data_IF_137534700145
#
_entry.id   IF_137534700145
#
_cell.length_a   1.000
_cell.length_b   1.000
_cell.length_c   1.000
_cell.angle_alpha   90.00
_cell.angle_beta   90.00
_cell.angle_gamma   90.00
#
_symmetry.space_group_name_H-M   'P 1'
#
loop_
_entity.id
_entity.type
_entity.pdbx_description
1 polymer ?
#
# COMPACT_ATOMS: atom_id res chain seq x y z
N UNK A 1 -41.71 36.39 32.06
CA UNK A 1 -42.44 37.14 33.25
C UNK A 1 -41.15 38.06 33.29
N UNK A 2 -41.33 39.23 34.01
CA UNK A 2 -40.01 39.88 34.38
C UNK A 2 -38.96 39.84 34.34
N UNK A 3 -38.80 38.42 34.95
CA UNK A 3 -37.79 37.48 35.04
C UNK A 3 -37.22 36.53 34.19
N UNK A 4 -37.71 36.71 32.86
CA UNK A 4 -36.99 36.00 31.74
C UNK A 4 -37.64 34.24 31.94
N UNK A 5 -38.85 33.78 33.20
CA UNK A 5 -39.14 32.66 32.77
C UNK A 5 -40.06 32.43 31.66
N UNK A 6 -39.55 31.17 31.10
CA UNK A 6 -40.68 30.70 30.23
C UNK A 6 -41.70 30.42 31.07
N UNK A 7 -42.69 31.11 30.31
CA UNK A 7 -44.47 31.10 31.06
C UNK A 7 -44.86 29.95 30.11
N UNK A 8 -44.81 29.88 28.49
CA UNK A 8 -46.09 29.06 27.68
C UNK A 8 -44.64 29.05 26.53
N UNK A 9 -45.17 27.76 26.30
CA UNK A 9 -44.22 27.64 24.20
C UNK A 9 -45.41 27.57 23.60
N UNK A 10 -44.78 29.04 23.04
CA UNK A 10 -45.77 29.24 21.26
C UNK A 10 -46.04 28.42 20.08
N UNK A 11 -44.83 27.41 20.42
CA UNK A 11 -44.82 26.54 19.27
C UNK A 11 -43.16 26.18 19.20
N UNK A 12 -43.13 24.58 18.72
CA UNK A 12 -41.92 24.52 18.50
C UNK A 12 -41.79 23.61 16.75
N UNK A 13 -40.43 23.72 16.23
CA UNK A 13 -40.27 23.43 15.08
C UNK A 13 -39.70 22.15 15.84
N UNK A 14 -39.92 21.16 15.01
CA UNK A 14 -39.09 19.83 15.74
C UNK A 14 -38.02 19.73 14.39
N UNK A 15 -36.64 19.34 15.58
CA UNK A 15 -35.46 19.00 14.39
C UNK A 15 -35.97 17.74 13.61
N UNK A 16 -35.14 17.58 12.37
CA UNK A 16 -35.22 16.79 11.58
C UNK A 16 -34.01 15.83 11.75
N UNK A 17 -34.11 14.36 12.17
CA UNK A 17 -32.92 13.47 12.21
C UNK A 17 -32.04 13.68 11.17
N UNK A 18 -30.97 13.42 11.28
CA UNK A 18 -29.85 13.61 10.39
C UNK A 18 -30.02 11.98 9.70
N UNK A 19 -29.59 11.93 8.61
CA UNK A 19 -29.92 10.72 7.64
C UNK A 19 -29.10 9.41 7.99
N UNK A 20 -29.31 8.40 7.89
CA UNK A 20 -28.48 6.81 8.21
C UNK A 20 -27.03 7.00 6.78
N UNK A 21 -26.39 6.58 7.60
CA UNK A 21 -25.33 6.47 6.48
C UNK A 21 -25.08 5.05 6.82
N UNK A 22 -24.72 4.13 5.87
CA UNK A 22 -24.64 2.76 6.15
C UNK A 22 -23.24 2.62 5.06
N UNK A 23 -22.07 1.71 5.77
CA UNK A 23 -20.96 1.47 5.40
C UNK A 23 -20.52 0.49 4.59
N UNK A 24 -19.86 0.03 3.58
CA UNK A 24 -19.23 -1.17 3.40
C UNK A 24 -18.20 -1.70 4.51
N UNK A 25 -18.25 -1.36 5.33
CA UNK A 25 -16.77 -2.14 6.75
C UNK A 25 -17.93 -3.42 6.94
N UNK A 26 -17.07 -4.32 7.32
CA UNK A 26 -17.81 -6.05 8.00
C UNK A 26 -16.67 -5.20 9.31
N UNK A 27 -18.25 -5.34 9.88
CA UNK A 27 -17.05 -5.24 11.77
C UNK A 27 -16.84 -6.64 12.44
N UNK A 28 -16.90 -7.82 12.02
CA UNK A 28 -16.07 -8.62 12.07
C UNK A 28 -14.82 -8.88 12.09
N UNK A 29 -14.37 -8.67 9.92
CA UNK A 29 -13.65 -8.51 9.44
C UNK A 29 -12.40 -6.95 10.45
N UNK A 30 -13.07 -6.17 9.95
CA UNK A 30 -12.56 -4.85 11.19
C UNK A 30 -11.73 -5.20 12.25
N UNK A 31 -12.67 -6.21 13.28
CA UNK A 31 -12.02 -7.15 14.35
C UNK A 31 -11.10 -7.76 14.27
N UNK A 32 -10.95 -8.49 13.36
CA UNK A 32 -10.12 -10.02 12.64
C UNK A 32 -8.56 -9.29 12.05
N UNK A 33 -9.00 -8.25 11.81
CA UNK A 33 -8.07 -7.02 11.30
C UNK A 33 -7.20 -6.15 12.31
N UNK A 34 -7.97 -5.84 13.64
CA UNK A 34 -7.40 -5.17 14.78
C UNK A 34 -6.48 -6.18 15.30
N UNK A 35 -7.49 -7.25 15.65
CA UNK A 35 -6.41 -8.34 16.91
C UNK A 35 -5.43 -9.04 16.05
N UNK A 36 -5.28 -9.67 15.09
CA UNK A 36 -4.19 -9.60 14.44
C UNK A 36 -2.57 -8.83 14.37
N UNK A 37 -2.94 -7.29 14.93
CA UNK A 37 -1.89 -6.99 15.03
C UNK A 37 -1.27 -7.16 16.30
N UNK A 38 -1.87 -7.42 17.39
CA UNK A 38 -1.81 -8.42 18.71
C UNK A 38 -0.47 -6.54 19.27
N UNK A 39 -0.95 -5.82 19.03
CA UNK A 39 -0.35 -4.34 19.93
C UNK A 39 0.64 -3.96 19.29
N UNK A 40 0.89 -4.60 18.06
CA UNK A 40 1.85 -3.74 17.22
C UNK A 40 1.60 -2.63 16.18
N UNK A 41 1.81 -1.52 15.94
CA UNK A 41 1.82 -0.36 15.27
C UNK A 41 1.85 -0.83 13.98
N UNK A 42 1.24 -0.59 12.87
CA UNK A 42 0.94 -0.37 11.87
C UNK A 42 -0.68 0.08 10.78
N UNK A 43 -1.01 -0.53 9.94
CA UNK A 43 -1.91 -0.53 9.01
C UNK A 43 -2.80 -1.65 8.08
N UNK A 44 -3.73 -2.21 8.30
CA UNK A 44 -4.05 -2.73 7.49
C UNK A 44 -5.41 -2.37 6.61
N UNK A 45 -5.62 -2.59 4.97
CA UNK A 45 -6.50 -2.69 4.32
C UNK A 45 -7.07 -3.77 4.12
N UNK A 46 -8.09 -3.70 3.88
CA UNK A 46 -8.72 -5.01 3.40
C UNK A 46 -10.12 -4.12 2.13
N UNK A 47 -10.16 -4.49 0.72
CA UNK A 47 -10.36 -3.93 -0.24
C UNK A 47 -11.02 -5.32 -1.49
N UNK A 48 -12.37 -4.67 -1.30
CA UNK A 48 -13.11 -5.97 -2.55
C UNK A 48 -12.41 -5.28 -3.55
N UNK A 49 -12.04 -6.39 -4.48
CA UNK A 49 -11.14 -6.26 -6.22
C UNK A 49 -12.42 -5.81 -6.69
N UNK A 50 -13.63 -5.93 -6.76
CA UNK A 50 -14.45 -6.17 -7.73
C UNK A 50 -15.20 -4.78 -7.77
N UNK A 51 -15.31 -4.17 -7.11
CA UNK A 51 -15.98 -2.82 -6.73
C UNK A 51 -14.92 -1.73 -6.26
N UNK A 52 -13.91 -1.80 -5.51
CA UNK A 52 -13.21 -0.82 -4.59
C UNK A 52 -14.02 -0.62 -3.10
N UNK A 53 -15.06 -1.69 -2.78
CA UNK A 53 -15.50 -1.72 -1.53
C UNK A 53 -14.30 -1.63 -0.13
N UNK A 54 -14.30 -1.09 0.37
CA UNK A 54 -13.06 -0.95 2.22
C UNK A 54 -14.11 -1.51 2.90
N UNK A 55 -13.82 -3.39 3.17
CA UNK A 55 -14.13 -3.93 3.90
C UNK A 55 -13.51 -4.22 5.35
N UNK A 56 -12.52 -3.46 5.46
CA UNK A 56 -11.71 -3.06 6.57
C UNK A 56 -10.73 -2.20 6.65
N UNK A 57 -10.06 -0.98 7.28
CA UNK A 57 -9.49 -0.35 7.65
C UNK A 57 -9.00 0.00 9.17
N UNK A 58 -7.61 -0.61 9.30
CA UNK A 58 -7.07 -0.30 10.22
C UNK A 58 -5.89 0.33 10.80
N UNK A 59 -5.90 1.32 11.53
CA UNK A 59 -4.28 2.22 11.83
C UNK A 59 -4.29 1.52 13.41
N UNK A 60 -3.16 1.60 13.42
CA UNK A 60 -2.64 0.99 15.14
C UNK A 60 -1.16 2.26 15.69
N UNK A 61 -0.71 2.16 16.28
CA UNK A 61 -2.00 2.37 17.67
C UNK A 61 -3.32 3.11 17.52
N UNK A 62 -4.34 2.79 18.36
CA UNK A 62 -5.12 3.47 18.00
C UNK A 62 -5.85 4.41 19.16
N UNK A 63 -6.78 5.31 19.01
CA UNK A 63 -7.49 5.49 20.42
C UNK A 63 -8.94 5.48 20.71
N UNK A 64 -9.43 5.65 21.80
CA UNK A 64 -10.96 5.58 21.89
C UNK A 64 -11.51 6.98 21.58
N UNK A 65 -12.46 6.74 20.87
CA UNK A 65 -13.05 8.21 20.49
C UNK A 65 -14.17 9.26 20.85
N UNK A 66 -14.49 8.24 22.14
CA UNK A 66 -15.24 8.58 23.16
C UNK A 66 -14.40 9.27 24.65
N UNK A 67 -13.46 9.88 24.18
CA UNK A 67 -12.85 10.65 24.72
C UNK A 67 -13.04 12.09 24.23
N UNK A 68 -13.58 12.08 23.06
CA UNK A 68 -13.72 13.99 22.51
C UNK A 68 -15.02 14.40 22.61
N UNK A 69 -16.57 12.98 23.01
CA UNK A 69 -17.77 13.65 22.84
C UNK A 69 -17.92 14.34 24.34
N UNK A 70 -17.16 14.42 24.97
CA UNK A 70 -17.67 15.91 25.96
C UNK A 70 -16.07 16.58 26.41
N UNK A 71 -15.55 16.77 25.47
CA UNK A 71 -14.04 17.67 25.30
C UNK A 71 -13.04 16.33 26.06
N UNK A 72 -12.29 16.12 25.23
CA UNK A 72 -10.73 15.54 26.04
C UNK A 72 -9.61 16.19 27.77
N UNK A 73 -9.73 15.28 28.23
CA UNK A 73 -8.89 15.90 30.12
C UNK A 73 -7.40 16.09 28.91
N UNK A 74 -6.91 17.10 29.74
CA UNK A 74 -5.78 17.00 29.39
C UNK A 74 -4.68 16.56 29.44
N UNK A 75 -4.72 15.45 30.55
CA UNK A 75 -3.44 14.48 30.15
C UNK A 75 -3.90 13.38 29.69
N UNK A 76 -5.44 12.94 28.82
CA UNK A 76 -5.12 12.17 27.27
C UNK A 76 -5.00 12.67 26.45
N UNK A 77 -5.61 14.03 26.11
CA UNK A 77 -4.76 14.80 24.87
C UNK A 77 -3.48 14.61 24.94
N UNK A 78 -2.23 15.17 26.57
CA UNK A 78 -0.87 15.03 26.37
C UNK A 78 -0.78 13.72 25.86
N UNK A 79 -1.34 12.54 26.44
CA UNK A 79 -0.45 11.40 26.17
C UNK A 79 -1.34 11.08 24.66
N UNK A 80 -1.81 11.35 24.00
CA UNK A 80 -1.99 11.37 22.59
C UNK A 80 -1.12 11.85 21.72
N UNK A 81 -1.07 13.29 22.03
CA UNK A 81 -0.18 14.25 21.47
C UNK A 81 1.31 13.69 21.14
N UNK A 82 1.88 13.63 22.91
CA UNK A 82 3.04 13.35 22.91
C UNK A 82 3.82 11.57 22.44
N UNK A 83 2.48 10.76 22.24
CA UNK A 83 3.25 9.57 22.10
C UNK A 83 3.59 9.35 20.53
N UNK A 84 4.66 8.54 20.54
CA UNK A 84 5.91 9.04 19.27
C UNK A 84 5.48 7.84 18.06
N UNK A 85 4.72 6.66 18.39
CA UNK A 85 3.98 6.22 17.58
C UNK A 85 2.70 6.62 16.91
N UNK A 86 2.26 8.42 17.04
CA UNK A 86 1.18 9.15 16.56
C UNK A 86 0.08 8.01 16.66
N UNK A 87 -0.75 7.72 17.44
CA UNK A 87 -2.29 6.71 17.16
C UNK A 87 -3.36 8.39 16.46
N UNK A 88 -3.00 9.43 16.68
CA UNK A 88 -4.21 10.20 15.99
C UNK A 88 -3.78 10.34 14.30
N UNK A 89 -2.75 9.59 13.92
CA UNK A 89 -2.28 9.22 12.42
C UNK A 89 -3.20 8.33 12.20
N UNK A 90 -4.02 8.45 10.57
CA UNK A 90 -4.55 7.47 10.36
C UNK A 90 -2.93 6.66 9.20
N UNK A 91 -2.85 6.15 9.82
CA UNK A 91 -1.33 5.44 8.88
C UNK A 91 -2.10 4.47 7.42
N UNK A 92 -3.38 4.33 6.89
CA UNK A 92 -3.75 3.24 6.24
C UNK A 92 -3.66 4.57 4.91
N UNK A 93 -4.20 5.76 5.28
CA UNK A 93 -4.36 6.87 4.53
C UNK A 93 -3.26 8.26 3.90
N UNK A 94 -2.63 7.74 5.63
CA UNK A 94 -1.80 9.31 5.55
C UNK A 94 -0.52 8.59 5.95
N UNK A 95 -0.11 7.06 6.49
CA UNK A 95 1.33 6.43 6.08
C UNK A 95 2.02 6.53 5.46
N UNK A 96 3.00 7.25 4.94
CA UNK A 96 4.05 7.03 3.57
C UNK A 96 5.17 6.37 4.11
N UNK A 97 5.65 5.50 3.15
CA UNK A 97 6.15 4.33 3.39
C UNK A 97 6.60 4.01 1.82
N UNK A 98 7.87 4.15 1.86
CA UNK A 98 8.81 3.04 0.62
C UNK A 98 7.66 1.77 0.50
N UNK A 99 7.16 1.30 -0.79
CA UNK A 99 6.58 0.09 -0.94
C UNK A 99 7.69 -1.10 -1.10
N UNK A 100 8.98 -0.95 -0.80
CA UNK A 100 9.70 -1.86 -1.05
C UNK A 100 9.71 -2.86 -1.97
N UNK A 101 9.52 -4.49 -1.70
CA UNK A 101 9.68 -5.67 -2.94
C UNK A 101 8.06 -5.29 -3.33
N UNK A 102 7.15 -4.96 -2.77
CA UNK A 102 5.56 -5.05 -3.65
C UNK A 102 5.65 -4.43 -4.49
N UNK A 103 6.54 -3.09 -4.64
CA UNK A 103 7.02 -2.02 -6.10
C UNK A 103 7.36 -3.34 -7.60
N UNK A 104 7.73 -4.32 -7.27
CA UNK A 104 8.41 -5.42 -7.57
C UNK A 104 7.38 -5.65 -9.58
N UNK A 105 6.32 -5.86 -8.76
CA UNK A 105 4.92 -5.84 -9.88
C UNK A 105 4.74 -5.18 -10.61
N UNK A 106 5.13 -3.66 -10.13
CA UNK A 106 5.01 -2.43 -11.46
C UNK A 106 6.18 -2.36 -12.38
N UNK A 107 7.38 -2.88 -11.76
CA UNK A 107 8.45 -2.46 -12.94
C UNK A 107 8.41 -4.10 -13.60
N UNK A 108 7.79 -4.86 -13.08
CA UNK A 108 7.70 -6.20 -14.17
C UNK A 108 6.37 -5.99 -15.43
N UNK A 109 5.24 -5.70 -14.64
CA UNK A 109 3.93 -5.12 -15.84
C UNK A 109 5.03 -4.33 -16.38
N UNK A 110 5.46 -3.16 -16.59
CA UNK A 110 6.45 -1.69 -17.19
C UNK A 110 7.32 -2.65 -18.24
N UNK A 111 8.25 -4.04 -17.28
CA UNK A 111 8.86 -4.67 -18.67
C UNK A 111 8.28 -5.47 -19.76
N UNK A 112 7.52 -6.14 -19.69
CA UNK A 112 6.59 -6.94 -20.36
C UNK A 112 5.53 -6.06 -21.04
N UNK A 113 5.44 -4.90 -20.63
CA UNK A 113 4.69 -4.23 -21.58
C UNK A 113 5.27 -3.23 -22.65
N UNK A 114 6.37 -3.20 -22.13
CA UNK A 114 7.62 -2.05 -22.70
C UNK A 114 8.42 -2.99 -23.86
N UNK A 115 8.51 -4.56 -23.61
CA UNK A 115 8.96 -5.16 -24.31
C UNK A 115 10.65 -5.43 -24.21
N UNK A 116 11.01 -4.75 -23.09
CA UNK A 116 12.31 -5.03 -22.72
C UNK A 116 13.27 -6.46 -22.28
N UNK A 117 11.89 -7.25 -21.47
CA UNK A 117 12.13 -8.56 -21.28
C UNK A 117 10.89 -9.65 -21.88
N UNK A 118 11.16 -10.72 -21.87
CA UNK A 118 10.07 -11.36 -22.06
C UNK A 118 9.96 -11.95 -20.55
N UNK A 119 8.95 -13.11 -20.62
CA UNK A 119 9.20 -14.13 -19.47
C UNK A 119 10.14 -14.94 -19.29
N UNK A 120 10.72 -15.60 -20.60
CA UNK A 120 11.62 -16.63 -20.34
C UNK A 120 13.02 -15.33 -20.13
N UNK A 121 13.44 -14.29 -19.94
CA UNK A 121 14.45 -13.09 -19.77
C UNK A 121 15.49 -13.91 -18.44
N UNK A 122 16.56 -14.52 -18.48
CA UNK A 122 17.22 -14.63 -17.57
C UNK A 122 17.90 -13.68 -17.62
N UNK A 123 18.13 -13.44 -15.84
CA UNK A 123 19.18 -12.69 -15.38
C UNK A 123 20.20 -13.29 -14.48
N UNK A 124 21.68 -13.34 -13.95
CA UNK A 124 22.20 -14.00 -13.09
C UNK A 124 21.86 -13.07 -11.90
N UNK A 125 22.02 -13.75 -11.03
CA UNK A 125 21.88 -12.85 -9.35
C UNK A 125 23.62 -13.70 -8.72
N UNK A 126 24.42 -12.76 -8.67
CA UNK A 126 25.44 -13.54 -7.77
C UNK A 126 25.87 -12.79 -6.54
N UNK A 127 24.50 -12.21 -6.09
CA UNK A 127 24.46 -11.41 -4.63
C UNK A 127 24.68 -9.88 -4.90
N UNK A 128 24.93 -9.13 -6.05
CA UNK A 128 24.89 -8.14 -6.04
C UNK A 128 25.04 -7.34 -7.56
N UNK A 129 24.83 -6.44 -7.71
CA UNK A 129 25.33 -5.52 -8.97
C UNK A 129 25.32 -4.15 -9.07
N UNK A 130 26.81 -4.24 -9.91
CA UNK A 130 27.91 -3.22 -9.65
C UNK A 130 27.50 -2.17 -10.92
N UNK A 131 27.27 -1.08 -10.01
CA UNK A 131 26.93 0.27 -11.59
C UNK A 131 28.12 1.27 -10.91
N UNK A 132 29.03 1.99 -11.78
CA UNK A 132 30.33 3.07 -12.24
C UNK A 132 30.86 2.24 -10.36
N UNK A 133 30.83 3.04 -9.41
CA UNK A 133 31.59 2.92 -8.26
C UNK A 133 30.73 2.27 -6.85
N UNK A 134 29.55 2.06 -7.28
CA UNK A 134 28.82 1.67 -6.44
C UNK A 134 28.02 0.24 -6.48
N UNK A 135 28.37 -0.68 -5.20
CA UNK A 135 27.56 -1.83 -5.04
C UNK A 135 26.46 -2.06 -5.02
N UNK A 136 25.46 -2.57 -5.73
CA UNK A 136 23.83 -2.61 -4.73
C UNK A 136 23.52 -3.94 -4.44
N UNK A 137 23.62 -4.10 -3.20
CA UNK A 137 23.58 -5.57 -2.25
C UNK A 137 21.83 -6.50 -3.02
N UNK A 138 22.23 -7.72 -2.98
CA UNK A 138 20.37 -8.42 -3.18
C UNK A 138 20.11 -8.51 -1.70
N UNK A 139 19.25 -8.73 -1.11
CA UNK A 139 19.15 -9.64 0.12
C UNK A 139 19.76 -11.10 0.44
N UNK A 140 19.43 -11.39 -0.61
CA UNK A 140 20.56 -12.61 -0.67
C UNK A 140 21.79 -12.99 -0.94
N UNK A 141 22.48 -12.82 0.28
CA UNK A 141 23.93 -12.63 0.19
C UNK A 141 24.87 -13.78 -0.99
N UNK A 142 24.78 -14.82 -1.54
CA UNK A 142 25.34 -15.54 -2.54
C UNK A 142 24.54 -15.77 -3.58
N UNK A 143 23.74 -14.62 -3.79
CA UNK A 143 22.90 -14.58 -5.00
C UNK A 143 21.93 -15.79 -5.37
N UNK A 144 21.03 -15.79 -5.75
CA UNK A 144 19.72 -16.29 -6.83
C UNK A 144 20.27 -17.51 -7.93
N UNK A 145 21.36 -17.25 -8.75
CA UNK A 145 21.77 -17.77 -9.44
C UNK A 145 20.85 -17.38 -10.94
N UNK A 146 20.78 -18.37 -12.27
CA UNK A 146 19.94 -17.41 -12.81
C UNK A 146 18.57 -17.44 -12.60
N UNK A 147 17.62 -16.59 -12.92
CA UNK A 147 16.18 -16.28 -12.54
C UNK A 147 15.89 -16.10 -13.40
N UNK A 148 14.86 -16.41 -14.45
CA UNK A 148 13.69 -15.67 -15.16
C UNK A 148 12.47 -14.56 -14.22
N UNK A 149 11.81 -14.16 -14.85
CA UNK A 149 11.16 -13.49 -14.28
C UNK A 149 10.27 -13.89 -13.26
N UNK A 150 9.81 -14.90 -13.32
CA UNK A 150 8.96 -15.75 -12.71
C UNK A 150 9.71 -15.93 -10.74
N UNK A 151 10.75 -16.81 -10.83
CA UNK A 151 11.65 -16.94 -9.99
C UNK A 151 11.89 -15.56 -9.03
N UNK A 152 12.32 -14.78 -10.24
CA UNK A 152 12.58 -12.91 -9.68
C UNK A 152 11.74 -12.67 -8.68
N UNK A 153 10.37 -13.11 -8.78
CA UNK A 153 9.08 -12.48 -8.49
C UNK A 153 8.68 -13.61 -7.00
N UNK A 154 8.99 -14.44 -7.33
CA UNK A 154 8.94 -15.26 -6.08
C UNK A 154 10.05 -15.43 -5.36
N UNK A 155 11.05 -15.62 -5.27
CA UNK A 155 12.19 -15.28 -4.73
C UNK A 155 12.55 -13.51 -4.40
N UNK A 156 11.65 -12.28 -4.78
CA UNK A 156 11.90 -11.83 -4.51
C UNK A 156 13.28 -10.97 -4.86
N UNK A 157 14.51 -11.53 -6.11
CA UNK A 157 15.47 -11.20 -6.20
C UNK A 157 15.68 -9.66 -6.63
N UNK A 158 16.38 -8.81 -6.10
CA UNK A 158 17.05 -7.56 -6.33
C UNK A 158 17.64 -7.56 -7.40
N UNK A 159 18.92 -8.13 -7.68
CA UNK A 159 19.69 -8.30 -8.94
C UNK A 159 18.63 -8.28 -10.12
N UNK A 160 17.52 -8.91 -10.49
CA UNK A 160 16.79 -8.92 -11.64
C UNK A 160 16.53 -7.92 -11.78
N UNK A 161 15.68 -7.07 -10.69
CA UNK A 161 14.66 -5.88 -10.63
C UNK A 161 15.47 -4.79 -10.68
N UNK A 162 17.22 -4.78 -10.65
CA UNK A 162 18.39 -3.71 -10.66
C UNK A 162 18.55 -3.51 -12.15
N UNK A 163 19.13 -4.82 -12.79
CA UNK A 163 18.96 -4.99 -14.47
C UNK A 163 17.93 -4.34 -15.01
N UNK A 164 16.35 -4.96 -14.99
CA UNK A 164 15.27 -4.27 -15.74
C UNK A 164 14.94 -3.08 -15.56
N UNK A 165 15.31 -2.58 -14.57
CA UNK A 165 15.18 -1.05 -13.85
C UNK A 165 16.03 -0.22 -14.32
N UNK A 166 17.12 -0.28 -14.90
CA UNK A 166 18.15 -0.01 -15.28
C UNK A 166 17.84 0.14 -16.88
N UNK A 167 17.21 -0.78 -17.13
CA UNK A 167 16.72 -0.98 -19.16
C UNK A 167 15.37 -0.32 -18.93
N UNK A 168 14.50 -0.22 -18.23
CA UNK A 168 13.50 0.85 -18.31
C UNK A 168 13.57 2.50 -18.01
N UNK A 169 14.39 2.82 -17.22
CA UNK A 169 14.81 3.92 -16.67
C UNK A 169 13.77 4.15 -16.04
N UNK A 170 13.26 5.83 -15.02
CA UNK A 170 12.78 5.78 -14.21
C UNK A 170 11.49 6.15 -14.57
N UNK A 171 11.54 6.98 -15.51
CA UNK A 171 10.28 7.72 -16.16
C UNK A 171 9.19 6.78 -16.36
N UNK A 172 9.54 5.54 -17.18
CA UNK A 172 8.99 4.33 -17.77
C UNK A 172 8.29 3.67 -16.46
N UNK A 173 8.78 3.47 -15.54
CA UNK A 173 8.77 2.78 -14.16
C UNK A 173 7.62 3.62 -13.38
N UNK A 174 7.74 4.84 -13.11
CA UNK A 174 6.32 6.19 -12.75
C UNK A 174 5.51 6.47 -13.96
N UNK A 175 5.72 6.11 -14.76
CA UNK A 175 4.00 5.98 -15.88
C UNK A 175 3.41 4.57 -15.26
N UNK A 176 3.68 3.57 -15.58
CA UNK A 176 3.11 2.44 -14.93
C UNK A 176 2.79 2.57 -13.31
N UNK A 177 3.62 3.03 -12.27
CA UNK A 177 3.05 3.25 -11.41
C UNK A 177 2.09 4.07 -11.14
N UNK A 178 1.76 5.14 -11.62
CA UNK A 178 0.75 6.23 -11.54
C UNK A 178 -0.31 6.00 -12.89
N UNK A 179 -0.53 4.84 -13.85
CA UNK A 179 -1.59 3.81 -14.17
C UNK A 179 -1.80 2.88 -13.06
N UNK A 180 -1.15 2.79 -12.30
CA UNK A 180 -1.42 1.41 -11.06
C UNK A 180 -2.04 2.26 -9.60
N UNK A 181 -2.28 3.58 -9.66
CA UNK A 181 -2.74 4.38 -9.01
C UNK A 181 -1.89 4.99 -7.72
N UNK A 182 -1.05 4.78 -7.94
CA UNK A 182 0.49 5.43 -6.85
C UNK A 182 0.96 6.66 -7.20
N UNK A 183 1.35 7.36 -6.32
CA UNK A 183 1.63 8.56 -6.14
C UNK A 183 0.01 9.43 -6.38
N UNK A 184 -0.56 9.27 -6.46
CA UNK A 184 -2.25 10.46 -6.34
C UNK A 184 -3.26 9.73 -5.45
N UNK A 185 -3.76 10.64 -4.78
CA UNK A 185 -4.74 10.52 -3.69
C UNK A 185 -6.03 9.51 -4.60
N UNK A 186 -5.99 8.34 -3.65
CA UNK A 186 -7.03 6.66 -4.41
C UNK A 186 -8.33 7.96 -4.44
N UNK A 187 -8.60 9.07 -3.62
CA UNK A 187 -10.12 9.59 -3.63
C UNK A 187 -10.69 9.09 -2.65
N UNK A 188 -10.52 8.05 -1.56
CA UNK A 188 -11.39 7.40 -0.81
C UNK A 188 -12.25 8.94 -0.15
N UNK A 189 -13.76 8.60 0.51
CA UNK A 189 -14.05 9.84 1.15
C UNK A 189 -13.74 10.14 2.97
N UNK A 190 -12.56 10.28 2.95
CA UNK A 190 -11.55 10.62 4.08
C UNK A 190 -10.48 11.91 3.51
N UNK A 191 -10.77 12.69 5.02
CA UNK A 191 -9.81 14.05 4.84
C UNK A 191 -8.50 13.92 4.94
N UNK A 192 -7.24 14.28 4.47
CA UNK A 192 -6.20 14.40 4.73
C UNK A 192 -5.33 12.99 4.30
N UNK A 193 -6.04 12.25 3.32
CA UNK A 193 -5.62 11.44 2.45
C UNK A 193 -3.86 12.16 1.83
N UNK A 194 -2.74 10.93 1.63
CA UNK A 194 -1.28 11.54 1.36
C UNK A 194 -1.71 10.98 -0.02
N UNK A 195 -0.84 11.63 -1.06
CA UNK A 195 -0.56 11.33 -2.41
C UNK A 195 0.50 9.64 -2.90
N UNK A 196 1.62 9.86 -1.66
CA UNK A 196 2.80 9.21 -1.71
C UNK A 196 3.82 10.00 -2.75
N UNK A 197 4.70 9.22 -3.12
CA UNK A 197 5.65 9.99 -3.92
C UNK A 197 5.58 9.25 -4.95
N UNK A 198 5.64 8.92 -6.56
CA UNK A 198 6.18 8.49 -7.45
C UNK A 198 7.31 9.43 -8.08
N UNK A 199 8.74 9.30 -8.18
CA UNK A 199 9.47 9.80 -8.50
C UNK A 199 9.72 10.18 -9.78
N UNK A 200 9.53 11.10 -10.66
CA UNK A 200 10.47 11.47 -11.95
C UNK A 200 11.66 12.33 -12.41
N UNK A 201 12.46 11.98 -13.31
CA UNK A 201 13.57 13.42 -13.90
C UNK A 201 13.08 14.42 -13.26
N UNK A 202 11.85 14.99 -14.01
CA UNK A 202 11.23 16.12 -13.54
C UNK A 202 11.01 16.27 -12.27
N UNK A 203 10.54 15.80 -11.53
CA UNK A 203 9.84 15.89 -10.17
C UNK A 203 11.30 16.30 -9.21
N UNK A 204 12.46 15.62 -9.78
CA UNK A 204 14.09 15.42 -9.11
C UNK A 204 14.37 16.54 -8.98
N UNK A 205 14.56 17.13 -10.67
CA UNK A 205 15.04 18.60 -10.72
C UNK A 205 13.93 20.10 -10.49
N UNK A 206 12.87 19.46 -10.49
CA UNK A 206 12.08 20.78 -9.87
C UNK A 206 12.34 20.77 -8.19
N UNK A 207 12.07 19.82 -7.54
CA UNK A 207 12.13 19.95 -6.22
C UNK A 207 13.59 20.11 -5.77
N UNK A 208 14.80 19.30 -5.96
CA UNK A 208 15.94 19.17 -5.29
C UNK A 208 16.93 19.80 -6.30
N UNK A 209 16.97 20.46 -7.65
CA UNK A 209 17.24 21.44 -8.05
C UNK A 209 19.03 20.78 -8.63
N UNK A 210 19.06 18.92 -8.58
CA UNK A 210 19.83 18.21 -8.95
C UNK A 210 19.13 17.60 -10.31
N UNK A 211 20.05 17.52 -11.46
CA UNK A 211 19.55 16.05 -12.72
C UNK A 211 19.38 14.60 -11.36
N UNK A 212 18.60 14.17 -12.70
CA UNK A 212 18.72 12.77 -12.09
C UNK A 212 19.81 11.48 -12.31
N UNK A 213 20.12 10.83 -11.13
CA UNK A 213 21.26 10.01 -10.99
C UNK A 213 20.65 8.59 -11.78
N UNK A 214 21.75 7.47 -12.49
CA UNK A 214 21.14 6.69 -13.04
C UNK A 214 21.13 5.41 -12.06
N UNK A 215 21.94 5.70 -10.80
CA UNK A 215 22.01 4.94 -9.66
C UNK A 215 20.41 4.56 -8.72
N UNK A 216 19.79 6.00 -8.72
CA UNK A 216 18.50 5.99 -8.24
C UNK A 216 17.52 5.27 -8.52
N UNK A 217 17.29 5.30 -10.00
CA UNK A 217 16.40 4.14 -10.96
C UNK A 217 16.69 2.83 -9.97
N UNK A 218 18.34 2.75 -9.75
CA UNK A 218 18.53 1.11 -9.27
C UNK A 218 17.35 0.94 -7.73
N UNK A 219 17.89 2.30 -7.15
CA UNK A 219 17.21 2.08 -5.43
C UNK A 219 15.66 2.01 -6.21
N UNK A 220 14.93 2.50 -6.74
CA UNK A 220 13.46 2.76 -7.31
C UNK A 220 12.85 1.60 -7.62
N UNK A 221 13.33 0.55 -8.53
CA UNK A 221 13.44 -0.37 -9.34
C UNK A 221 12.63 -1.61 -7.97
N UNK A 222 13.37 -1.58 -7.14
CA UNK A 222 12.75 -2.21 -5.83
C UNK A 222 12.03 -1.43 -4.85
N UNK A 223 11.29 -0.25 -5.16
CA UNK A 223 10.23 0.38 -4.53
C UNK A 223 11.27 0.55 -3.05
N UNK A 224 12.41 1.52 -3.12
CA UNK A 224 13.22 2.01 -2.32
C UNK A 224 13.69 3.49 -2.68
N UNK A 225 14.39 4.07 -2.01
CA UNK A 225 15.30 5.55 -2.63
C UNK A 225 13.75 6.71 -2.40
N UNK A 226 13.51 7.04 -3.32
CA UNK A 226 12.12 8.51 -3.18
C UNK A 226 11.41 7.73 -3.15
N UNK A 227 10.68 6.27 -3.83
CA UNK A 227 9.67 6.22 -3.36
C UNK A 227 8.71 5.86 -2.14
N UNK A 228 7.55 6.75 -2.10
CA UNK A 228 6.46 6.54 -0.99
C UNK A 228 5.05 6.39 -1.52
N UNK A 229 4.50 5.64 -0.37
CA UNK A 229 2.89 4.90 -1.14
C UNK A 229 2.09 4.92 0.54
N UNK A 230 0.94 5.03 0.20
CA UNK A 230 0.04 4.32 1.52
C UNK A 230 -0.25 3.35 1.32
N UNK A 231 -0.80 2.40 2.57
CA UNK A 231 -1.14 0.81 2.66
C UNK A 231 -2.74 1.39 1.97
N UNK A 232 -3.27 2.07 1.84
CA UNK A 232 -4.53 1.83 0.86
C UNK A 232 -4.24 2.22 -0.61
N UNK A 233 -3.32 2.99 -1.37
CA UNK A 233 -2.71 2.78 -2.55
C UNK A 233 -1.91 1.44 -3.00
N UNK A 234 -1.32 0.70 -2.45
CA UNK A 234 -0.76 -0.23 -2.26
C UNK A 234 -1.98 -1.42 -2.45
N UNK A 235 -3.36 -1.47 -1.75
CA UNK A 235 -4.26 -2.29 -1.61
C UNK A 235 -5.08 -2.05 -3.38
N UNK A 236 -4.95 -0.60 -3.49
CA UNK A 236 -6.00 0.02 -4.74
C UNK A 236 -5.41 -0.80 -6.08
N UNK A 237 -3.77 -0.96 -5.90
CA UNK A 237 -2.68 -1.50 -7.21
C UNK A 237 -3.03 -2.81 -7.39
N UNK A 238 -3.10 -3.37 -6.26
CA UNK A 238 -2.70 -5.16 -6.23
C UNK A 238 -4.44 -5.94 -6.45
N UNK A 239 -5.66 -4.55 -6.55
CA UNK A 239 -7.15 -5.21 -6.49
C UNK A 239 -7.49 -4.96 -7.92
N UNK A 240 -6.35 -4.04 -8.65
CA UNK A 240 -6.69 -3.55 -10.08
C UNK A 240 -5.79 -4.49 -10.83
N UNK A 241 -4.73 -5.44 -10.48
CA UNK A 241 -4.17 -6.69 -11.40
C UNK A 241 -5.18 -7.59 -10.43
N UNK A 242 -5.44 -7.92 -9.77
CA UNK A 242 -5.76 -9.05 -9.27
C UNK A 242 -8.47 -9.11 -9.89
N UNK A 243 -8.76 -8.12 -10.14
CA UNK A 243 -9.54 -8.12 -10.80
C UNK A 243 -9.54 -8.12 -12.68
N UNK A 244 -7.98 -8.54 -13.24
CA UNK A 244 -7.99 -8.26 -14.55
C UNK A 244 -7.72 -6.87 -14.94
N UNK A 245 -7.67 -5.76 -14.34
CA UNK A 245 -7.52 -4.39 -14.63
C UNK A 245 -8.46 -3.21 -14.47
N UNK A 246 -8.91 -3.35 -14.04
CA UNK A 246 -10.11 -2.24 -13.19
C UNK A 246 -9.59 -1.23 -11.94
N UNK A 247 -9.17 -0.28 -12.26
CA UNK A 247 -8.48 0.84 -11.22
C UNK A 247 -9.94 1.43 -10.87
N UNK A 248 -10.57 0.77 -9.51
CA UNK A 248 -11.87 1.14 -8.96
C UNK A 248 -11.78 2.45 -7.38
N UNK A 249 -12.27 3.12 -7.35
CA UNK A 249 -11.78 3.71 -6.78
C UNK A 249 -12.48 3.90 -5.72
N UNK A 250 -11.20 3.64 -4.21
CA UNK A 250 -11.61 3.09 -2.56
C UNK A 250 -13.06 3.76 -2.21
N UNK A 251 -13.97 3.14 -1.71
CA UNK A 251 -14.95 3.68 -0.92
C UNK A 251 -15.74 3.17 0.30
N UNK A 252 -15.90 4.23 1.21
CA UNK A 252 -16.20 3.43 2.59
C UNK A 252 -18.16 3.44 2.75
N UNK A 253 -18.66 4.42 2.38
CA UNK A 253 -20.03 4.59 2.10
C UNK A 253 -20.74 3.75 1.16
N UNK A 254 -21.55 2.95 1.22
CA UNK A 254 -22.23 1.71 0.73
C UNK A 254 -23.58 2.69 0.38
N UNK A 255 -24.62 3.59 0.62
CA UNK A 255 -25.63 3.93 0.74
C UNK A 255 -26.28 5.16 2.16
N UNK A 256 -26.84 6.39 1.84
CA UNK A 256 -27.34 7.16 2.61
C UNK A 256 -29.02 6.57 2.96
N UNK A 257 -29.77 6.85 4.17
CA UNK A 257 -31.03 6.46 4.10
C UNK A 257 -31.57 7.56 4.49
N UNK A 258 -33.09 7.88 4.70
CA UNK A 258 -33.81 8.90 5.36
C UNK A 258 -34.18 8.52 6.29
N UNK A 259 -34.58 9.32 7.68
CA UNK A 259 -34.91 8.92 8.81
C UNK A 259 -35.91 8.29 8.49
N UNK A 260 -36.76 7.94 7.71
CA UNK A 260 -38.25 7.32 7.26
C UNK A 260 -37.78 6.34 6.40
N UNK A 261 -36.48 5.95 6.02
CA UNK A 261 -36.26 4.76 5.80
C UNK A 261 -35.89 4.28 4.39
N UNK A 262 -36.59 5.80 3.48
CA UNK A 262 -36.50 5.66 2.00
C UNK A 262 -34.91 5.92 1.77
N UNK A 263 -34.70 5.34 0.69
CA UNK A 263 -33.21 5.09 0.10
C UNK A 263 -32.74 7.21 -0.25
N UNK A 264 -31.97 7.24 -0.33
CA UNK A 264 -31.21 8.66 -0.46
C UNK A 264 -30.25 8.68 -1.44
N UNK A 265 -29.90 8.73 -1.12
CA UNK A 265 -28.62 7.81 -2.42
C UNK A 265 -27.71 6.26 -1.92
N UNK A 266 -27.36 6.05 -3.15
CA UNK A 266 -26.88 4.91 -3.01
C UNK A 266 -25.13 5.21 -3.90
N UNK A 267 -24.06 4.53 -3.87
CA UNK A 267 -23.06 4.91 -4.22
C UNK A 267 -22.23 3.65 -4.96
N UNK A 268 -22.67 3.77 -5.96
CA UNK A 268 -22.24 2.95 -7.14
C UNK A 268 -20.88 2.71 -7.37
N UNK A 269 -19.94 1.76 -7.45
CA UNK A 269 -18.57 1.80 -7.69
C UNK A 269 -17.90 2.46 -9.13
N UNK A 270 -17.08 3.64 -8.77
CA UNK A 270 -16.31 4.41 -9.34
C UNK A 270 -15.37 3.88 -10.11
N UNK A 271 -15.02 3.36 -11.40
CA UNK A 271 -13.93 3.31 -12.03
C UNK A 271 -13.28 4.49 -12.66
N UNK A 272 -12.05 4.90 -12.15
CA UNK A 272 -11.01 5.06 -12.54
C UNK A 272 -10.16 5.20 -13.25
N UNK A 273 -10.08 4.26 -13.71
CA UNK A 273 -9.18 3.43 -15.12
C UNK A 273 -9.24 2.46 -15.05
N UNK A 274 -8.00 1.89 -16.82
CA UNK A 274 -7.74 0.69 -16.34
C UNK A 274 -6.25 0.43 -16.32
N UNK A 275 -5.79 -0.64 -16.59
CA UNK A 275 -4.70 -0.80 -16.51
C UNK A 275 -4.48 -1.43 -18.02
N UNK A 276 -3.29 -0.39 -18.44
CA UNK A 276 -2.85 -0.80 -19.69
C UNK A 276 -1.96 -2.04 -20.31
N UNK A 277 -2.37 -3.60 -19.53
CA UNK A 277 -2.05 -4.33 -19.65
C UNK A 277 -2.45 -5.71 -20.83
N UNK A 278 -1.55 -6.34 -21.55
CA UNK A 278 -2.40 -8.03 -21.93
C UNK A 278 -2.54 -8.24 -21.01
N UNK A 279 -3.87 -9.43 -21.47
CA UNK A 279 -4.53 -9.89 -20.61
C UNK A 279 -3.08 -11.67 -20.66
N UNK A 280 -2.52 -12.17 -21.05
CA UNK A 280 -1.28 -12.86 -21.03
C UNK A 280 -0.22 -12.17 -19.86
N UNK A 281 -0.18 -10.69 -19.79
CA UNK A 281 0.82 -10.23 -18.69
C UNK A 281 0.27 -10.37 -17.60
N UNK A 282 -1.07 -9.86 -17.54
CA UNK A 282 -1.82 -9.99 -15.75
C UNK A 282 -1.90 -11.35 -15.87
N UNK A 283 -2.33 -13.01 -16.55
CA UNK A 283 -2.12 -13.96 -16.07
C UNK A 283 -1.08 -14.71 -15.68
N UNK A 284 0.45 -13.55 -16.52
CA UNK A 284 2.20 -14.41 -15.97
C UNK A 284 2.38 -13.59 -14.15
N UNK A 285 1.81 -12.50 -14.11
CA UNK A 285 1.93 -11.85 -12.79
C UNK A 285 1.06 -12.68 -11.78
N UNK A 286 -0.11 -12.58 -11.95
CA UNK A 286 -0.57 -13.67 -11.09
C UNK A 286 -0.42 -15.11 -10.46
N UNK A 287 -0.25 -15.50 -11.79
CA UNK A 287 0.93 -16.93 -11.65
C UNK A 287 1.82 -16.89 -10.51
N UNK A 288 2.88 -15.78 -11.06
CA UNK A 288 3.58 -15.04 -9.88
C UNK A 288 3.55 -15.20 -8.68
N UNK A 289 3.32 -14.12 -8.61
CA UNK A 289 2.31 -13.67 -6.73
C UNK A 289 1.66 -14.91 -6.32
N UNK A 290 1.26 -15.66 -6.83
CA UNK A 290 0.50 -17.22 -6.34
C UNK A 290 1.74 -17.78 -6.03
N UNK A 291 2.73 -18.14 -6.79
CA UNK A 291 4.36 -18.74 -6.60
C UNK A 291 4.83 -18.16 -5.39
N UNK A 292 5.30 -17.25 -5.02
CA UNK A 292 5.52 -16.31 -4.19
C UNK A 292 5.00 -16.68 -3.14
N UNK A 293 3.79 -17.15 -2.55
CA UNK A 293 2.57 -17.64 -1.59
C UNK A 293 2.61 -19.24 -1.56
N UNK A 294 2.70 -19.70 -2.87
CA UNK A 294 3.03 -21.31 -2.57
C UNK A 294 3.70 -22.08 -3.18
N UNK A 295 4.74 -21.50 -3.54
CA UNK A 295 5.29 -22.18 -4.44
C UNK A 295 7.04 -22.70 -3.56
N UNK A 296 7.83 -23.79 -3.64
CA UNK A 296 8.61 -24.08 -2.10
C UNK A 296 10.11 -22.75 -2.39
N UNK A 297 10.54 -22.07 -1.72
CA UNK A 297 11.11 -20.79 -1.55
C UNK A 297 10.40 -19.78 -1.55
N UNK A 298 8.97 -19.58 -2.01
CA UNK A 298 8.63 -18.45 -2.06
C UNK A 298 8.14 -17.54 -0.74
N UNK A 299 8.91 -16.41 -1.08
CA UNK A 299 9.01 -15.41 0.02
C UNK A 299 7.77 -14.95 0.68
N UNK A 300 6.80 -15.28 0.42
CA UNK A 300 5.06 -15.33 1.07
C UNK A 300 4.37 -16.41 1.73
N UNK A 301 5.83 -17.76 1.76
CA UNK A 301 4.97 -19.09 2.15
C UNK A 301 4.11 -18.94 3.26
N UNK A 302 4.64 -18.39 4.09
CA UNK A 302 4.09 -18.39 5.87
C UNK A 302 2.33 -17.65 5.42
N UNK A 303 2.25 -17.62 4.59
CA UNK A 303 0.73 -16.97 4.63
C UNK A 303 0.11 -18.22 3.31
N UNK A 304 0.65 -19.41 3.15
CA UNK A 304 -0.07 -20.24 2.31
C UNK A 304 -1.55 -20.51 2.86
N UNK A 305 -2.19 -20.51 2.20
CA UNK A 305 -3.44 -20.83 2.78
C UNK A 305 -4.05 -22.30 1.76
N UNK A 306 -4.10 -23.48 1.80
CA UNK A 306 -3.86 -24.58 0.18
C UNK A 306 -5.49 -24.52 -0.29
N UNK A 307 -6.43 -23.83 0.46
CA UNK A 307 -7.79 -24.41 0.30
C UNK A 307 -8.56 -22.58 -0.39
N UNK A 308 -7.53 -21.66 -0.32
CA UNK A 308 -8.10 -20.44 -0.69
C UNK A 308 -7.08 -19.77 -1.61
N UNK A 309 -6.23 -20.17 -2.69
CA UNK A 309 -5.22 -20.01 -3.77
C UNK A 309 -5.12 -18.30 -3.71
N UNK A 310 -4.09 -18.02 -2.39
CA UNK A 310 -3.70 -16.75 -1.95
C UNK A 310 -2.29 -16.41 -2.85
N UNK A 311 -2.90 -15.48 -3.43
CA UNK A 311 -1.34 -14.31 -4.25
C UNK A 311 -0.92 -13.63 -3.77
N UNK A 312 0.12 -13.06 -3.71
CA UNK A 312 0.66 -12.06 -2.84
C UNK A 312 2.05 -12.02 -2.88
N UNK A 313 2.91 -10.33 -2.46
CA UNK A 313 4.29 -10.36 -2.47
C UNK A 313 4.26 -9.35 -1.02
N UNK A 314 5.56 -9.82 -0.74
CA UNK A 314 6.05 -9.35 0.45
C UNK A 314 7.29 -8.25 0.13
N UNK A 315 7.06 -7.41 1.13
CA UNK A 315 7.97 -6.32 0.77
C UNK A 315 8.74 -5.33 2.49
N UNK A 316 10.50 -5.28 2.13
CA UNK A 316 10.50 -4.72 3.32
C UNK A 316 11.09 -2.91 2.81
N UNK A 317 11.21 -2.04 3.93
CA UNK A 317 11.50 -1.02 3.24
C UNK A 317 12.33 -0.29 4.45
N UNK A 318 13.05 0.03 4.09
CA UNK A 318 14.69 0.45 5.03
C UNK A 318 14.45 1.74 5.95
N UNK A 319 14.20 2.20 6.97
CA UNK A 319 14.12 3.42 7.87
C UNK A 319 15.33 3.83 7.63
N UNK A 320 16.50 3.30 7.59
CA UNK A 320 18.10 3.86 7.51
C UNK A 320 18.63 3.40 6.90
N UNK A 321 19.35 3.86 6.05
CA UNK A 321 20.80 3.34 5.31
C UNK A 321 21.74 2.83 5.90
N UNK A 322 22.36 1.28 5.75
CA UNK A 322 22.88 0.87 6.08
C UNK A 322 24.17 1.35 6.28
N UNK A 323 25.74 1.38 6.38
CA UNK A 323 26.90 1.65 6.10
C UNK A 323 27.08 0.31 5.18
N UNK A 324 28.15 0.77 4.43
CA UNK A 324 28.52 -0.05 3.26
C UNK A 324 29.35 -0.97 4.07
N UNK A 325 30.14 -0.44 4.65
CA UNK A 325 31.70 -1.83 5.80
C UNK A 325 30.59 -2.49 6.89
N UNK A 326 30.73 -3.90 6.99
CA UNK A 326 30.53 -4.65 7.55
C UNK A 326 30.58 -4.22 9.20
N UNK A 327 31.85 -3.45 9.67
CA UNK A 327 32.27 -3.22 10.64
C UNK A 327 31.24 -1.85 11.20
N UNK A 328 30.57 -0.80 10.37
CA UNK A 328 29.83 0.15 10.35
C UNK A 328 27.97 -0.56 10.75
N UNK A 329 27.99 -2.15 9.94
CA UNK A 329 27.19 -2.22 10.19
C UNK A 329 26.74 -2.96 11.63
N UNK A 330 27.60 -4.34 11.90
CA UNK A 330 27.98 -4.00 13.28
C UNK A 330 28.06 -3.66 14.76
N UNK A 331 28.13 -2.42 14.71
CA UNK A 331 28.31 -1.29 16.04
C UNK A 331 27.64 -0.35 15.87
N UNK A 332 26.11 -0.52 15.01
CA UNK A 332 25.09 0.30 14.88
C UNK A 332 23.53 -0.21 15.57
N UNK A 333 23.77 0.59 16.86
CA UNK A 333 22.43 0.00 17.34
C UNK A 333 21.18 0.12 16.97
N UNK A 334 20.38 -0.89 16.54
CA UNK A 334 18.98 -0.65 16.00
C UNK A 334 18.37 -0.78 17.17
N UNK A 335 17.81 0.48 17.51
CA UNK A 335 16.49 0.59 18.54
C UNK A 335 15.25 0.13 17.80
N UNK A 336 13.65 -0.04 18.17
CA UNK A 336 12.70 -0.88 17.63
C UNK A 336 11.86 0.80 16.53
N UNK A 337 12.34 1.40 16.73
CA UNK A 337 11.90 2.78 15.36
C UNK A 337 13.37 2.67 14.31
N UNK A 338 14.39 1.92 14.39
CA UNK A 338 15.22 1.38 13.74
C UNK A 338 14.82 0.27 12.62
N UNK A 339 14.04 -0.65 13.08
CA UNK A 339 13.71 -1.64 12.28
C UNK A 339 13.19 -1.13 10.82
N UNK A 340 12.76 -1.91 10.26
CA UNK A 340 12.65 -2.23 9.08
C UNK A 340 11.22 -2.18 8.97
N UNK A 341 10.30 -1.49 7.68
CA UNK A 341 8.89 -1.74 7.79
C UNK A 341 8.60 -3.16 7.21
N UNK A 342 7.78 -4.18 7.60
CA UNK A 342 7.55 -4.71 6.90
C UNK A 342 5.93 -4.55 6.25
N UNK A 343 5.89 -5.13 4.43
CA UNK A 343 4.54 -5.05 4.13
C UNK A 343 4.10 -6.66 3.46
N UNK A 344 3.28 -6.66 3.17
CA UNK A 344 2.46 -7.64 2.38
C UNK A 344 1.01 -7.14 1.66
N UNK A 345 1.12 -7.34 0.42
CA UNK A 345 -0.14 -7.42 -0.13
C UNK A 345 -0.57 -8.55 -0.80
N UNK A 346 -1.80 -9.07 -0.63
CA UNK A 346 -1.93 -10.30 -1.06
C UNK A 346 -3.70 -10.17 -1.86
N UNK A 347 -4.33 -10.81 -2.56
CA UNK A 347 -5.50 -11.18 -2.74
C UNK A 347 -6.21 -12.63 -2.74
N UNK A 348 -6.96 -12.59 -2.22
CA UNK A 348 -7.99 -14.33 -2.71
C UNK A 348 -9.12 -14.25 -2.97
N UNK A 349 -9.63 -15.24 -3.83
CA UNK A 349 -8.85 -16.82 -4.70
C UNK A 349 -8.08 -16.37 -6.22
N UNK A 350 -7.23 -16.47 -6.37
CA UNK A 350 -6.24 -16.20 -7.63
C UNK A 350 -7.36 -16.44 -8.75
N UNK A 351 -8.38 -16.97 -9.06
CA UNK A 351 -9.37 -17.03 -10.18
C UNK A 351 -10.36 -15.78 -10.24
N UNK A 352 -11.01 -15.70 -9.13
CA UNK A 352 -12.22 -14.76 -8.71
C UNK A 352 -11.45 -13.78 -7.66
N UNK A 353 -10.99 -13.30 -7.43
CA UNK A 353 -10.76 -12.36 -6.33
C UNK A 353 -11.72 -11.91 -5.24
N UNK A 354 -11.75 -11.62 -4.20
CA UNK A 354 -12.93 -11.24 -3.38
C UNK A 354 -12.30 -10.27 -2.31
N UNK A 355 -11.06 -9.89 -1.79
CA UNK A 355 -10.75 -9.28 -0.94
C UNK A 355 -8.85 -9.33 -1.64
#
# INVERSE_FOLDING_TARGET
NAFGKVIKNLGRIDPVSGSTVVLTIDARLQRAAWEAFDGRAGAAVAMDPRDGSILAMVSLPSFDPNLFNSGIAREAWDKLQKDPLKPMSNKAIAGQYPPGSTYKLIVAAAALEEGVITPQTRITCNGSFELGNRTYRCWRKHGHGPVNLHRALVESCDVYFYTVGKMLGVDRIARYAKMFGLGEATGIELAHERKGLVPTRDWKLARMKEPWQLGETISISIGQGFNLVTPLQLAQAYSALANGGSLWRPHLVQRIELPEGALAKEYLPEKKGELPLSGQTIALLNRALWGVVNEPGGTGYAARMPQQDVCGKTGTSQVIGLPQDEKGRRLKKITAFHKDHALFVCYAPMKSPEI
#
